data_IF_860257945038
#
_entry.id   IF_860257945038
#
_cell.length_a   1.000
_cell.length_b   1.000
_cell.length_c   1.000
_cell.angle_alpha   90.00
_cell.angle_beta   90.00
_cell.angle_gamma   90.00
#
_symmetry.space_group_name_H-M   'P 1'
#
loop_
_entity.id
_entity.type
_entity.pdbx_description
1 polymer ?
#
# COMPACT_ATOMS: atom_id res chain seq x y z
N UNK A 1 -0.16 20.47 52.20
CA UNK A 1 -0.17 20.71 50.98
C UNK A 1 1.18 20.30 50.44
N UNK A 2 1.92 19.45 49.92
CA UNK A 2 3.02 19.10 49.55
C UNK A 2 2.76 17.35 48.88
N UNK A 3 3.49 17.86 47.23
CA UNK A 3 4.10 16.53 46.61
C UNK A 3 3.23 15.43 46.44
N UNK A 4 2.22 14.86 46.78
CA UNK A 4 1.69 14.03 46.75
C UNK A 4 -0.12 13.71 45.90
N UNK A 5 0.20 15.15 45.86
CA UNK A 5 -1.20 15.38 44.71
C UNK A 5 -0.82 15.88 43.49
N UNK A 6 0.36 15.85 43.42
CA UNK A 6 0.91 16.29 42.11
C UNK A 6 1.34 14.84 40.49
N UNK A 7 0.84 13.97 41.33
CA UNK A 7 1.49 12.56 40.24
C UNK A 7 0.23 11.41 40.43
N UNK A 8 -0.17 11.10 39.28
CA UNK A 8 -1.29 10.59 37.96
C UNK A 8 -2.54 10.92 38.72
N UNK A 9 -3.22 11.13 37.24
CA UNK A 9 -3.68 10.72 36.38
C UNK A 9 -3.39 11.70 35.22
N UNK A 10 -3.26 12.18 34.38
CA UNK A 10 -3.08 12.57 32.82
C UNK A 10 -4.09 11.65 32.10
N UNK A 11 -4.40 10.75 32.67
CA UNK A 11 -5.11 9.91 31.69
C UNK A 11 -6.41 9.88 31.61
N UNK A 12 -6.90 11.29 32.63
CA UNK A 12 -8.18 11.85 32.67
C UNK A 12 -8.83 13.06 31.97
N UNK A 13 -8.38 12.73 30.48
CA UNK A 13 -9.01 13.94 29.53
C UNK A 13 -9.53 13.24 28.45
N UNK A 14 -9.56 12.21 27.98
CA UNK A 14 -10.29 11.85 26.73
C UNK A 14 -10.51 10.35 27.20
N UNK A 15 -11.99 10.83 26.95
CA UNK A 15 -12.91 9.28 27.37
C UNK A 15 -12.81 8.77 25.95
N UNK A 16 -12.72 9.13 24.52
CA UNK A 16 -12.52 8.76 23.62
C UNK A 16 -11.55 6.73 23.72
N UNK A 17 -10.46 7.36 23.98
CA UNK A 17 -9.34 6.14 24.26
C UNK A 17 -9.97 4.46 25.32
N UNK A 18 -11.20 4.86 25.98
CA UNK A 18 -11.67 3.39 26.64
C UNK A 18 -12.69 3.30 26.22
N UNK A 19 -13.44 4.25 24.93
CA UNK A 19 -14.24 3.65 23.88
C UNK A 19 -13.90 2.67 22.73
N UNK A 20 -12.81 3.03 22.52
CA UNK A 20 -12.00 2.07 21.46
C UNK A 20 -12.71 0.35 21.44
N UNK A 21 -13.45 0.03 20.56
CA UNK A 21 -13.25 -1.82 20.45
C UNK A 21 -12.04 -2.35 21.25
N UNK A 22 -12.08 -3.21 21.87
CA UNK A 22 -10.96 -3.85 22.57
C UNK A 22 -10.15 -4.73 21.26
N UNK A 23 -10.73 -5.16 20.29
CA UNK A 23 -9.78 -5.89 19.14
C UNK A 23 -8.44 -4.46 18.69
N UNK A 24 -9.69 -3.78 18.52
CA UNK A 24 -9.05 -2.62 17.95
C UNK A 24 -7.90 -1.86 18.59
N UNK A 25 -7.71 -2.18 20.29
CA UNK A 25 -6.96 -1.21 21.02
C UNK A 25 -6.10 -2.12 21.12
N UNK A 26 -5.74 -3.41 20.93
CA UNK A 26 -4.59 -4.51 20.88
C UNK A 26 -4.07 -3.92 19.61
N UNK A 27 -4.66 -3.40 18.41
CA UNK A 27 -3.70 -3.10 17.17
C UNK A 27 -2.91 -1.30 17.63
N UNK A 28 -3.06 -1.03 18.39
CA UNK A 28 -2.73 0.26 18.65
C UNK A 28 -1.16 0.24 19.33
N UNK A 29 -0.30 0.61 18.80
CA UNK A 29 0.71 1.47 19.46
C UNK A 29 1.20 2.86 20.51
N UNK A 30 0.80 2.25 21.94
CA UNK A 30 0.85 3.13 22.71
C UNK A 30 2.17 3.53 23.59
N UNK A 31 2.66 4.37 23.71
CA UNK A 31 3.95 5.25 24.33
C UNK A 31 3.51 6.11 25.40
N UNK A 32 4.37 5.75 26.37
CA UNK A 32 4.01 6.92 27.54
C UNK A 32 5.15 7.37 27.85
N UNK A 33 6.29 7.58 26.69
CA UNK A 33 7.51 8.48 27.08
C UNK A 33 6.79 9.69 26.13
N UNK A 34 7.80 10.63 25.95
CA UNK A 34 7.72 11.91 24.79
C UNK A 34 8.31 11.54 23.44
N UNK A 35 7.29 12.07 22.61
CA UNK A 35 7.73 11.47 21.30
C UNK A 35 9.62 12.02 20.92
N UNK A 36 10.45 11.33 20.51
CA UNK A 36 11.39 12.02 20.25
C UNK A 36 11.88 12.99 19.13
N UNK A 37 10.79 12.12 18.52
CA UNK A 37 10.88 13.09 16.53
C UNK A 37 10.09 12.25 15.40
N UNK A 38 10.08 13.35 14.82
CA UNK A 38 9.57 12.20 13.21
C UNK A 38 10.55 12.69 12.57
N UNK A 39 10.50 11.61 11.38
CA UNK A 39 11.43 11.77 10.23
C UNK A 39 11.30 10.21 9.36
N UNK A 40 11.96 10.42 8.14
CA UNK A 40 11.96 9.21 7.07
C UNK A 40 12.94 8.51 7.56
N UNK A 41 13.13 6.60 7.64
CA UNK A 41 14.08 6.12 7.87
C UNK A 41 15.17 6.13 8.61
N UNK A 42 16.43 6.45 8.60
CA UNK A 42 17.56 6.38 9.67
C UNK A 42 17.90 7.90 9.33
N UNK A 43 17.57 8.43 10.37
CA UNK A 43 18.65 10.08 10.44
C UNK A 43 19.90 9.83 11.19
N UNK A 44 20.93 10.22 10.32
CA UNK A 44 22.07 11.26 10.88
C UNK A 44 22.50 12.42 10.97
N UNK A 45 22.26 12.96 12.01
CA UNK A 45 22.82 14.60 12.62
C UNK A 45 24.56 14.54 12.61
N UNK A 46 25.14 15.33 11.78
CA UNK A 46 26.70 15.31 12.26
C UNK A 46 26.41 17.46 12.80
N UNK A 47 26.71 17.05 13.90
CA UNK A 47 27.41 18.53 15.16
C UNK A 47 28.83 18.58 15.04
N UNK A 48 28.93 19.65 14.45
CA UNK A 48 30.43 20.33 15.48
C UNK A 48 30.43 21.12 16.19
N UNK A 49 31.16 21.16 17.03
CA UNK A 49 31.18 22.39 18.40
C UNK A 49 32.18 22.96 18.04
N UNK A 50 32.08 24.12 18.71
CA UNK A 50 33.27 25.03 18.70
C UNK A 50 34.99 24.43 19.60
N UNK A 51 34.86 23.08 20.20
CA UNK A 51 36.04 22.84 20.58
C UNK A 51 36.29 22.21 19.13
N UNK A 52 35.79 21.38 17.76
CA UNK A 52 36.45 20.67 17.53
C UNK A 52 35.69 19.28 16.87
N UNK A 53 35.52 19.18 17.97
CA UNK A 53 34.60 17.66 18.55
C UNK A 53 32.98 17.93 17.57
N UNK A 54 33.50 16.51 16.67
CA UNK A 54 32.32 15.73 15.54
C UNK A 54 31.54 14.61 16.23
N UNK A 55 30.34 14.77 16.69
CA UNK A 55 29.47 13.96 17.30
C UNK A 55 28.20 13.61 15.99
N UNK A 56 28.04 12.51 16.41
CA UNK A 56 27.26 11.44 15.28
C UNK A 56 26.19 10.79 15.80
N UNK A 57 25.19 11.80 15.78
CA UNK A 57 23.99 11.15 16.44
C UNK A 57 22.80 10.11 15.66
N UNK A 58 22.96 8.89 15.63
CA UNK A 58 21.96 8.38 14.93
C UNK A 58 20.76 8.56 16.01
N UNK A 59 19.31 8.93 14.83
CA UNK A 59 17.42 9.06 15.43
C UNK A 59 17.45 7.91 14.29
N UNK A 60 16.87 6.86 15.38
CA UNK A 60 15.31 5.97 14.32
C UNK A 60 14.34 6.90 14.78
N UNK A 61 13.67 7.58 13.87
CA UNK A 61 12.15 8.34 13.78
C UNK A 61 11.14 7.31 14.52
N UNK A 62 10.26 7.81 15.68
CA UNK A 62 9.01 7.60 15.78
C UNK A 62 8.19 6.91 14.54
N UNK A 63 7.84 5.74 15.16
CA UNK A 63 6.69 5.22 14.00
C UNK A 63 5.45 6.63 14.36
N UNK A 64 5.09 6.77 13.44
CA UNK A 64 3.84 7.81 12.76
C UNK A 64 2.83 7.63 13.74
N UNK A 65 2.42 5.84 13.56
CA UNK A 65 0.88 5.48 14.21
C UNK A 65 0.82 5.69 15.88
N UNK A 66 2.27 5.45 16.05
CA UNK A 66 2.82 5.45 17.68
C UNK A 66 1.69 7.13 18.59
N UNK A 67 0.37 6.13 19.23
CA UNK A 67 0.19 7.23 20.24
C UNK A 67 0.54 7.26 21.64
N UNK A 68 1.03 8.48 21.56
CA UNK A 68 1.63 9.20 23.06
C UNK A 68 0.99 9.76 23.51
N UNK A 69 0.94 8.72 25.17
CA UNK A 69 0.05 9.46 25.98
C UNK A 69 0.12 10.43 26.85
N UNK A 70 1.63 11.33 26.44
CA UNK A 70 2.04 12.56 27.33
C UNK A 70 1.48 13.60 26.34
N UNK A 71 1.39 13.64 25.06
CA UNK A 71 0.73 14.73 24.40
C UNK A 71 -0.87 14.94 24.29
N UNK A 72 -1.22 16.41 24.78
CA UNK A 72 -2.42 16.74 24.80
C UNK A 72 -3.58 16.01 23.85
N UNK A 73 -4.72 16.07 23.76
CA UNK A 73 -5.84 15.98 22.88
C UNK A 73 -7.33 16.23 23.35
N UNK A 74 -7.96 16.46 22.72
CA UNK A 74 -9.14 17.35 22.78
C UNK A 74 -10.34 17.21 21.71
N UNK A 75 -11.53 16.82 21.93
CA UNK A 75 -12.43 16.58 21.29
C UNK A 75 -12.58 17.94 20.69
N UNK A 76 -12.77 17.98 19.46
CA UNK A 76 -13.48 19.52 18.63
C UNK A 76 -14.36 19.76 18.92
N UNK A 77 -15.01 20.89 19.50
CA UNK A 77 -16.17 21.48 19.13
C UNK A 77 -17.01 21.24 18.20
N UNK A 78 -15.92 21.53 16.97
CA UNK A 78 -16.32 21.96 15.68
C UNK A 78 -15.67 21.03 14.86
N UNK A 79 -16.08 19.12 14.54
CA UNK A 79 -14.97 18.47 13.65
C UNK A 79 -14.70 18.96 12.87
N UNK A 80 -15.74 19.45 12.03
CA UNK A 80 -15.88 20.00 10.50
C UNK A 80 -14.74 21.34 10.11
N UNK A 81 -14.10 22.24 11.54
CA UNK A 81 -13.35 22.78 10.99
C UNK A 81 -11.75 22.25 11.70
N UNK A 82 -11.31 21.09 12.04
CA UNK A 82 -10.30 20.97 12.09
C UNK A 82 -9.27 20.60 11.02
N UNK A 83 -8.50 21.80 11.03
CA UNK A 83 -7.52 21.20 9.79
C UNK A 83 -7.48 20.27 9.37
N UNK A 84 -7.04 19.74 8.16
CA UNK A 84 -6.61 18.36 7.20
C UNK A 84 -5.03 18.33 8.36
N UNK A 85 -4.73 16.53 7.68
CA UNK A 85 -3.45 16.52 8.06
C UNK A 85 -2.20 16.56 7.09
N UNK A 86 -1.01 17.14 7.28
CA UNK A 86 -0.03 17.23 6.50
C UNK A 86 0.24 15.96 5.65
N UNK A 87 0.65 16.27 4.50
CA UNK A 87 1.20 14.49 3.88
C UNK A 87 2.32 14.60 4.41
N UNK A 88 2.31 12.44 4.81
CA UNK A 88 2.79 11.56 5.69
C UNK A 88 2.80 11.98 7.07
N UNK A 89 1.75 11.94 7.50
CA UNK A 89 1.03 12.41 8.46
C UNK A 89 1.85 11.24 9.61
N UNK A 90 1.72 12.12 11.05
CA UNK A 90 2.66 11.72 12.50
C UNK A 90 1.39 11.55 13.72
N UNK A 91 0.96 11.19 14.37
CA UNK A 91 0.31 11.02 15.51
C UNK A 91 0.89 12.40 16.45
N UNK A 92 2.51 12.42 16.44
CA UNK A 92 2.79 13.54 17.63
C UNK A 92 2.82 14.77 16.81
N UNK A 93 2.51 14.65 15.58
CA UNK A 93 2.50 16.00 14.78
C UNK A 93 1.12 16.63 14.80
N UNK A 94 -0.14 16.20 15.42
CA UNK A 94 -1.25 16.47 15.41
C UNK A 94 -1.13 17.24 16.55
N UNK A 95 -2.61 18.56 16.32
CA UNK A 95 -2.91 19.38 17.20
C UNK A 95 -3.58 18.62 18.20
N UNK A 96 -3.96 19.56 19.47
CA UNK A 96 -4.94 19.01 20.06
C UNK A 96 -6.09 17.98 19.90
N UNK A 97 -6.46 19.06 19.07
CA UNK A 97 -8.17 18.67 18.52
C UNK A 97 -8.06 17.78 17.24
N UNK A 98 -6.91 17.45 16.30
CA UNK A 98 -6.44 16.82 15.29
C UNK A 98 -6.55 15.08 15.93
N UNK A 99 -5.79 15.23 17.41
CA UNK A 99 -5.72 13.57 18.54
C UNK A 99 -7.16 13.41 18.45
N UNK A 100 -8.09 14.20 18.87
CA UNK A 100 -9.08 14.14 19.52
C UNK A 100 -9.98 13.74 18.56
N UNK A 101 -10.01 14.16 17.18
CA UNK A 101 -10.87 13.44 16.37
C UNK A 101 -10.38 12.41 16.15
N UNK A 102 -9.01 12.33 15.73
CA UNK A 102 -8.63 10.85 15.43
C UNK A 102 -9.03 10.07 16.86
N UNK A 103 -8.77 9.80 17.47
CA UNK A 103 -8.89 9.10 18.87
C UNK A 103 -10.65 8.64 18.70
N UNK A 104 -11.59 9.50 19.18
CA UNK A 104 -12.72 9.25 18.37
C UNK A 104 -12.82 8.88 16.80
N UNK A 105 -12.09 9.14 16.02
CA UNK A 105 -12.69 7.88 14.74
C UNK A 105 -12.19 6.94 14.56
N UNK A 106 -11.37 6.16 15.84
CA UNK A 106 -10.34 4.89 16.09
C UNK A 106 -11.53 3.94 16.99
N UNK A 107 -12.83 4.64 17.74
CA UNK A 107 -14.38 4.15 17.96
C UNK A 107 -15.21 3.46 16.84
N UNK A 108 -14.99 3.72 15.63
CA UNK A 108 -15.47 3.75 14.34
C UNK A 108 -14.99 3.80 13.33
N UNK A 109 -14.15 3.12 12.86
CA UNK A 109 -13.40 3.21 11.58
C UNK A 109 -13.97 3.46 10.16
N UNK A 110 -15.23 3.33 10.25
CA UNK A 110 -16.12 2.87 8.93
C UNK A 110 -16.43 4.45 8.31
N UNK A 111 -16.57 5.71 9.95
CA UNK A 111 -16.96 6.81 9.70
C UNK A 111 -16.24 7.96 8.36
N UNK A 112 -16.33 8.45 7.51
CA UNK A 112 -15.73 9.30 6.53
C UNK A 112 -15.13 9.87 7.48
N UNK A 113 -13.57 10.50 6.94
CA UNK A 113 -12.63 10.83 7.56
C UNK A 113 -11.63 11.48 6.88
N UNK A 114 -10.54 12.90 6.73
CA UNK A 114 -9.74 12.99 6.09
C UNK A 114 -8.36 12.06 5.94
N UNK A 115 -8.19 11.24 4.89
CA UNK A 115 -7.12 10.34 4.72
C UNK A 115 -6.29 9.99 5.27
N UNK A 116 -5.61 11.53 5.83
CA UNK A 116 -4.26 11.14 6.67
C UNK A 116 -4.63 10.78 7.76
N UNK A 117 -5.26 10.67 8.17
CA UNK A 117 -6.08 9.85 9.56
C UNK A 117 -6.23 8.40 9.63
N UNK A 118 -6.93 8.09 8.31
CA UNK A 118 -6.66 6.79 7.94
C UNK A 118 -5.09 6.55 8.10
N UNK A 119 -4.18 6.97 7.15
CA UNK A 119 -2.80 6.51 7.19
C UNK A 119 -1.86 6.64 8.70
N UNK A 120 -2.65 7.32 9.30
CA UNK A 120 -1.67 6.89 10.60
C UNK A 120 -1.87 5.77 11.01
N UNK A 121 -3.24 5.51 11.12
CA UNK A 121 -4.02 4.37 11.67
C UNK A 121 -3.61 2.59 10.89
N UNK A 122 -3.24 2.77 9.71
CA UNK A 122 -3.00 1.91 8.83
C UNK A 122 -1.45 1.64 8.96
N UNK A 123 -0.69 2.90 8.93
CA UNK A 123 0.79 2.61 9.73
C UNK A 123 1.15 1.66 10.25
N UNK A 124 0.32 1.78 11.32
CA UNK A 124 0.57 0.88 12.90
C UNK A 124 -0.10 -0.77 12.15
N UNK A 125 -1.74 -0.79 11.43
CA UNK A 125 -1.39 -2.05 10.87
C UNK A 125 -0.27 -2.72 10.10
N UNK A 126 0.35 -1.88 8.61
CA UNK A 126 1.89 -2.18 8.26
C UNK A 126 2.55 -3.41 9.74
N UNK A 127 2.74 -2.21 11.04
CA UNK A 127 3.22 -3.04 11.65
C UNK A 127 2.83 -4.64 12.33
N UNK A 128 1.63 -4.41 12.10
CA UNK A 128 0.97 -6.00 12.62
C UNK A 128 1.35 -6.91 11.42
N UNK A 129 0.86 -6.88 10.21
CA UNK A 129 1.45 -7.65 8.90
C UNK A 129 2.79 -7.93 8.99
N UNK A 130 3.70 -6.98 9.64
CA UNK A 130 5.13 -7.72 9.32
C UNK A 130 5.34 -8.76 10.45
N UNK A 131 4.93 -7.94 12.12
CA UNK A 131 5.59 -8.24 13.59
C UNK A 131 4.67 -8.46 14.45
N UNK A 132 3.39 -8.15 14.37
CA UNK A 132 2.32 -8.50 15.13
C UNK A 132 1.06 -9.36 14.38
N UNK A 133 0.21 -9.42 15.41
CA UNK A 133 -1.11 -9.92 14.64
C UNK A 133 -1.87 -9.62 13.59
N UNK A 134 -1.28 -10.52 12.30
CA UNK A 134 -1.38 -10.62 11.19
C UNK A 134 -2.99 -10.49 10.70
N UNK A 135 -3.46 -11.79 11.26
CA UNK A 135 -4.97 -11.55 10.77
C UNK A 135 -6.08 -10.81 11.29
N UNK A 136 -5.60 -9.98 12.45
CA UNK A 136 -6.42 -8.63 13.05
C UNK A 136 -6.21 -7.56 12.37
N UNK A 137 -5.00 -7.68 11.67
CA UNK A 137 -4.49 -6.28 10.52
C UNK A 137 -5.03 -6.55 9.18
N UNK A 138 -4.97 -7.52 8.84
CA UNK A 138 -6.02 -7.81 7.57
C UNK A 138 -7.67 -7.25 7.85
N UNK A 139 -7.70 -7.99 8.45
CA UNK A 139 -9.31 -7.99 8.83
C UNK A 139 -10.04 -5.89 8.81
N UNK A 140 -9.32 -5.64 9.76
CA UNK A 140 -8.84 -3.96 9.84
C UNK A 140 -8.32 -3.46 8.85
N UNK A 141 -7.77 -3.91 7.94
CA UNK A 141 -7.02 -2.85 6.48
C UNK A 141 -7.87 -3.16 5.86
N UNK A 142 -9.19 -4.11 5.01
CA UNK A 142 -10.17 -5.22 4.65
C UNK A 142 -11.61 -4.11 4.88
N UNK A 143 -11.26 -4.00 6.19
CA UNK A 143 -12.33 -3.02 6.64
C UNK A 143 -12.35 -1.10 6.27
N UNK A 144 -10.97 -0.91 6.24
CA UNK A 144 -10.76 0.26 6.13
C UNK A 144 -10.78 0.66 4.35
N UNK A 145 -10.28 -0.69 3.72
CA UNK A 145 -10.67 0.12 2.55
C UNK A 145 -12.19 -0.46 1.70
N UNK A 146 -12.67 -0.95 2.61
CA UNK A 146 -14.38 -0.86 2.24
C UNK A 146 -14.73 0.52 2.10
N UNK A 147 -14.45 1.27 3.26
CA UNK A 147 -14.85 2.07 3.69
C UNK A 147 -14.26 3.72 3.43
N UNK A 148 -13.44 3.46 3.28
CA UNK A 148 -12.31 4.48 2.34
C UNK A 148 -11.84 5.24 1.09
N UNK A 149 -12.48 5.22 -0.22
CA UNK A 149 -11.93 5.29 -1.50
C UNK A 149 -11.10 6.23 -1.54
N UNK A 150 -10.15 6.08 -1.66
CA UNK A 150 -8.92 6.69 -1.65
C UNK A 150 -7.24 6.11 -3.06
N UNK A 151 -7.51 6.36 -4.17
CA UNK A 151 -6.05 5.58 -4.63
C UNK A 151 -4.86 5.50 -4.11
N UNK A 152 -4.28 5.97 -3.83
CA UNK A 152 -3.08 5.83 -3.01
C UNK A 152 -3.48 5.18 -1.71
N UNK A 153 -4.22 5.05 -0.93
CA UNK A 153 -4.76 4.18 0.32
C UNK A 153 -4.89 2.71 -0.33
N UNK A 154 -5.90 2.50 -1.27
CA UNK A 154 -6.47 1.19 -1.74
C UNK A 154 -4.93 0.70 -2.62
N UNK A 155 -3.90 1.52 -3.83
CA UNK A 155 -2.59 1.50 -3.91
C UNK A 155 -1.96 0.39 -2.69
N UNK A 156 -1.76 1.33 -1.49
CA UNK A 156 -0.31 0.86 -0.84
C UNK A 156 -1.36 -0.45 -0.36
N UNK A 157 -1.96 -0.55 0.40
CA UNK A 157 -3.34 -1.45 1.13
C UNK A 157 -3.09 -3.10 0.42
N UNK A 158 -3.63 -3.09 -0.85
CA UNK A 158 -3.61 -3.80 -2.02
C UNK A 158 -1.59 -4.59 -1.91
N UNK A 159 -0.88 -3.67 -1.79
CA UNK A 159 0.32 -4.43 -1.86
C UNK A 159 0.80 -4.79 -0.89
N UNK A 160 0.42 -3.90 0.61
CA UNK A 160 1.18 -4.72 1.77
C UNK A 160 0.04 -5.78 1.98
N UNK A 161 -0.46 -6.15 1.48
CA UNK A 161 -1.10 -7.03 1.80
C UNK A 161 -0.79 -8.35 1.10
N UNK A 162 -0.62 -8.40 0.27
CA UNK A 162 -0.11 -9.56 -0.84
C UNK A 162 1.63 -9.36 -0.69
N UNK A 163 2.45 -8.18 -0.45
CA UNK A 163 3.60 -8.93 0.04
C UNK A 163 3.65 -9.35 1.14
N UNK A 164 2.92 -8.72 2.47
CA UNK A 164 3.15 -9.73 3.57
C UNK A 164 2.73 -10.93 3.87
N UNK A 165 1.24 -11.69 3.27
CA UNK A 165 0.74 -12.40 2.86
C UNK A 165 2.39 -13.73 2.47
N UNK A 166 2.80 -13.22 1.59
CA UNK A 166 4.15 -13.89 0.89
C UNK A 166 5.05 -13.91 1.72
N UNK A 167 5.27 -12.82 2.57
CA UNK A 167 7.03 -12.80 3.80
C UNK A 167 6.51 -13.54 5.01
N UNK A 168 5.05 -13.65 5.36
CA UNK A 168 4.44 -14.80 6.81
C UNK A 168 4.24 -16.23 5.84
N UNK A 169 4.17 -16.36 4.58
CA UNK A 169 3.54 -17.77 4.05
C UNK A 169 2.10 -17.77 4.50
N UNK A 170 1.33 -17.18 4.45
CA UNK A 170 -0.38 -17.05 4.69
C UNK A 170 -0.39 -16.67 3.14
N UNK A 171 -1.01 -18.06 2.30
CA UNK A 171 -1.24 -18.17 0.70
C UNK A 171 -2.41 -18.52 1.27
N UNK A 172 -3.06 -19.32 2.37
CA UNK A 172 -4.23 -19.62 2.83
C UNK A 172 -4.99 -18.17 2.75
N UNK A 173 -4.34 -17.30 3.76
CA UNK A 173 -5.34 -15.96 3.22
C UNK A 173 -5.18 -15.03 1.88
N UNK A 174 -4.21 -15.32 1.13
CA UNK A 174 -4.29 -14.74 -0.01
C UNK A 174 -5.21 -14.75 -0.60
N UNK A 175 -5.31 -16.36 -0.83
CA UNK A 175 -6.70 -16.51 -1.43
C UNK A 175 -7.86 -16.47 -0.78
N UNK A 176 -8.21 -16.51 0.33
CA UNK A 176 -9.37 -16.01 0.77
C UNK A 176 -9.82 -14.80 0.41
N UNK A 177 -8.51 -13.73 0.77
CA UNK A 177 -9.46 -12.09 0.51
C UNK A 177 -9.40 -12.00 -1.54
N UNK A 178 -8.97 -12.78 -1.77
CA UNK A 178 -9.08 -12.62 -3.18
C UNK A 178 -9.65 -13.67 -4.03
N UNK A 179 -10.44 -14.46 -3.47
CA UNK A 179 -11.58 -15.50 -3.84
C UNK A 179 -12.52 -15.28 -4.80
N UNK A 180 -12.64 -13.82 -4.79
CA UNK A 180 -14.28 -13.05 -5.33
C UNK A 180 -13.41 -11.94 -6.69
N UNK A 181 -11.89 -12.08 -6.88
CA UNK A 181 -11.46 -11.33 -7.64
C UNK A 181 -10.10 -10.84 -6.77
N UNK A 182 -9.31 -10.31 -7.91
CA UNK A 182 -7.71 -10.37 -7.53
C UNK A 182 -7.89 -8.78 -8.27
N UNK A 183 -7.55 -7.61 -6.98
CA UNK A 183 -7.27 -6.52 -7.21
C UNK A 183 -5.75 -6.18 -7.65
N UNK A 184 -4.93 -6.33 -7.55
CA UNK A 184 -3.39 -5.86 -7.02
C UNK A 184 -3.02 -6.79 -8.62
N UNK A 185 -2.24 -6.00 -9.38
CA UNK A 185 -1.67 -6.45 -10.32
C UNK A 185 -0.96 -5.31 -10.52
N UNK A 186 0.78 -5.59 -10.50
CA UNK A 186 1.74 -4.55 -10.53
C UNK A 186 3.50 -5.61 -11.10
N UNK A 187 4.25 -4.85 -11.16
CA UNK A 187 5.97 -5.46 -11.59
C UNK A 187 5.54 -6.27 -10.02
N UNK A 188 5.40 -6.65 -8.95
CA UNK A 188 5.41 -7.69 -7.81
C UNK A 188 4.81 -8.80 -8.26
N UNK A 189 3.48 -8.46 -8.90
CA UNK A 189 3.06 -9.83 -9.55
C UNK A 189 3.42 -10.19 -10.82
N UNK A 190 4.20 -9.99 -12.06
CA UNK A 190 5.07 -9.98 -12.55
C UNK A 190 6.16 -10.72 -12.38
N UNK A 191 6.90 -10.40 -11.18
CA UNK A 191 7.83 -10.96 -10.56
C UNK A 191 7.90 -12.52 -9.97
N UNK A 192 6.69 -12.34 -8.82
CA UNK A 192 5.99 -13.54 -8.53
C UNK A 192 6.02 -14.49 -9.69
N UNK A 193 5.02 -14.47 -10.51
CA UNK A 193 5.08 -15.31 -11.93
C UNK A 193 6.63 -15.47 -12.24
N UNK A 194 7.54 -14.86 -12.63
CA UNK A 194 8.54 -15.40 -12.97
C UNK A 194 9.53 -16.16 -12.24
N UNK A 195 9.24 -16.28 -10.46
CA UNK A 195 10.51 -16.95 -9.80
C UNK A 195 9.70 -18.11 -10.13
N UNK A 196 8.60 -18.31 -9.91
CA UNK A 196 7.79 -19.45 -9.78
C UNK A 196 7.30 -20.09 -11.50
N UNK A 197 8.33 -19.84 -12.17
CA UNK A 197 8.05 -20.50 -13.51
C UNK A 197 6.95 -20.61 -13.90
N UNK A 198 5.64 -18.99 -13.60
CA UNK A 198 4.26 -19.43 -14.54
C UNK A 198 4.30 -18.07 -15.45
N UNK A 199 3.79 -18.75 -15.95
CA UNK A 199 2.93 -18.07 -17.61
C UNK A 199 2.09 -16.79 -16.82
N UNK A 200 2.20 -15.64 -17.85
CA UNK A 200 1.18 -14.90 -17.52
C UNK A 200 -0.31 -14.90 -18.50
N UNK A 201 -1.50 -15.55 -18.40
CA UNK A 201 -2.50 -16.02 -18.29
C UNK A 201 -3.49 -14.60 -19.23
N UNK A 202 -4.21 -15.27 -20.23
CA UNK A 202 -4.81 -13.91 -20.82
C UNK A 202 -5.44 -13.03 -19.66
N UNK A 203 -5.86 -13.25 -18.87
CA UNK A 203 -6.61 -12.51 -17.73
C UNK A 203 -5.72 -11.62 -17.48
N UNK A 204 -4.41 -12.04 -17.00
CA UNK A 204 -3.33 -11.31 -16.04
C UNK A 204 -2.78 -10.33 -17.43
N UNK A 205 -2.66 -10.63 -18.80
CA UNK A 205 -2.52 -9.68 -19.92
C UNK A 205 -3.76 -8.64 -19.90
N UNK A 206 -4.75 -9.38 -19.86
CA UNK A 206 -6.27 -8.23 -19.52
C UNK A 206 -5.63 -6.78 -18.65
N UNK A 207 -5.27 -7.29 -17.86
CA UNK A 207 -4.84 -6.68 -15.91
C UNK A 207 -3.98 -5.59 -16.57
N UNK A 208 -2.78 -6.28 -17.31
CA UNK A 208 -1.34 -5.34 -17.84
C UNK A 208 -1.70 -4.55 -18.73
N UNK A 209 -2.91 -4.66 -19.80
CA UNK A 209 -3.25 -4.48 -20.85
C UNK A 209 -4.07 -2.66 -20.53
N UNK A 210 -4.46 -3.04 -18.98
CA UNK A 210 -5.13 -1.69 -18.31
C UNK A 210 -3.80 -1.00 -17.55
N UNK A 211 -2.98 -1.24 -17.76
CA UNK A 211 -1.73 -0.30 -16.37
C UNK A 211 -0.84 -0.50 -17.47
N UNK A 212 -0.56 -0.70 -18.47
CA UNK A 212 0.73 -0.67 -19.33
C UNK A 212 0.61 0.70 -20.05
N UNK A 213 1.61 1.74 -19.64
CA UNK A 213 1.92 2.98 -20.39
C UNK A 213 1.87 2.22 -22.33
N UNK A 214 1.41 3.62 -23.41
CA UNK A 214 1.22 3.56 -24.55
C UNK A 214 0.46 2.38 -25.21
N UNK A 215 -0.64 1.30 -24.23
CA UNK A 215 -1.41 0.77 -24.68
C UNK A 215 -2.56 1.37 -25.14
N UNK A 216 -3.29 1.15 -26.27
CA UNK A 216 -4.42 2.02 -26.99
C UNK A 216 -5.61 1.19 -26.03
N UNK A 217 -6.50 1.71 -25.27
CA UNK A 217 -7.16 1.27 -24.59
C UNK A 217 -8.63 1.35 -25.07
N UNK A 218 -9.19 1.69 -26.18
CA UNK A 218 -10.16 2.11 -26.75
C UNK A 218 -11.16 0.69 -26.64
N UNK A 219 -10.77 -0.22 -27.18
CA UNK A 219 -11.77 -1.84 -27.26
C UNK A 219 -11.16 -2.48 -25.66
N UNK A 220 -10.10 -2.03 -24.85
CA UNK A 220 -10.26 -2.29 -23.39
C UNK A 220 -11.56 -2.53 -23.29
N UNK A 221 -12.07 -0.93 -23.43
CA UNK A 221 -13.01 -0.43 -22.89
C UNK A 221 -14.38 -0.67 -23.42
N UNK A 222 -14.44 -0.80 -24.82
CA UNK A 222 -15.48 -0.87 -25.58
C UNK A 222 -16.00 -1.88 -25.64
N UNK A 223 -15.15 -2.91 -25.80
CA UNK A 223 -15.19 -4.95 -26.33
C UNK A 223 -14.42 -5.70 -25.47
N UNK A 224 -14.66 -5.09 -24.23
CA UNK A 224 -13.61 -6.01 -22.67
C UNK A 224 -13.76 -7.37 -23.27
N UNK A 225 -14.93 -8.19 -23.40
CA UNK A 225 -14.80 -9.65 -23.63
C UNK A 225 -13.78 -9.93 -24.92
N UNK A 226 -14.50 -9.12 -25.69
CA UNK A 226 -13.57 -9.64 -27.33
C UNK A 226 -12.00 -9.34 -27.53
N UNK A 227 -11.39 -8.35 -26.39
CA UNK A 227 -10.69 -7.99 -26.52
C UNK A 227 -9.41 -8.93 -25.75
N UNK A 228 -10.38 -9.59 -24.37
CA UNK A 228 -9.54 -10.82 -23.87
C UNK A 228 -9.62 -12.13 -24.53
N UNK A 229 -10.55 -12.14 -25.52
CA UNK A 229 -10.56 -13.65 -26.28
C UNK A 229 -9.51 -13.25 -27.08
N UNK A 230 -9.49 -11.73 -27.58
CA UNK A 230 -8.18 -11.72 -29.08
C UNK A 230 -6.66 -12.26 -28.21
N UNK A 231 -6.54 -11.48 -27.10
CA UNK A 231 -5.25 -11.86 -26.37
C UNK A 231 -5.43 -13.70 -26.56
N UNK A 232 -6.04 -14.23 -25.74
CA UNK A 232 -5.55 -15.78 -26.42
C UNK A 232 -5.29 -16.00 -27.68
N UNK A 233 -6.13 -16.14 -28.44
CA UNK A 233 -5.43 -16.03 -30.01
C UNK A 233 -4.42 -16.05 -30.37
N UNK A 234 -4.05 -14.19 -29.98
CA UNK A 234 -3.01 -13.69 -30.15
C UNK A 234 -2.11 -14.53 -29.61
N UNK A 235 -1.67 -15.13 -28.33
CA UNK A 235 -0.96 -15.76 -27.78
C UNK A 235 -0.50 -17.27 -28.18
N UNK A 236 -1.61 -17.99 -28.33
CA UNK A 236 -1.97 -19.06 -29.09
C UNK A 236 -1.64 -19.28 -30.35
N UNK A 237 -1.35 -18.11 -31.43
CA UNK A 237 -0.94 -17.93 -32.37
C UNK A 237 0.90 -17.87 -32.48
N UNK A 238 1.25 -17.21 -31.41
CA UNK A 238 2.11 -16.68 -31.78
C UNK A 238 3.37 -17.89 -30.88
N UNK A 239 3.09 -18.16 -29.55
CA UNK A 239 3.64 -19.15 -28.69
C UNK A 239 3.04 -20.65 -28.30
N UNK A 240 2.18 -20.84 -29.34
CA UNK A 240 1.32 -22.39 -29.25
C UNK A 240 0.79 -22.44 -27.63
N UNK A 241 0.09 -21.16 -26.89
CA UNK A 241 -0.19 -21.44 -25.85
C UNK A 241 -1.03 -20.08 -25.38
N UNK A 242 -2.09 -20.24 -25.06
CA UNK A 242 -3.40 -19.06 -24.30
C UNK A 242 -2.36 -18.43 -23.44
N UNK A 243 -1.54 -18.50 -22.90
CA UNK A 243 -0.71 -17.97 -21.63
C UNK A 243 0.47 -17.08 -22.23
N UNK A 244 1.24 -16.42 -21.89
CA UNK A 244 2.87 -15.65 -22.33
C UNK A 244 3.47 -16.23 -21.58
N UNK A 245 4.76 -16.84 -22.42
CA UNK A 245 5.79 -17.80 -21.56
C UNK A 245 6.85 -16.74 -20.73
N UNK A 246 6.57 -15.92 -19.86
CA UNK A 246 7.33 -14.74 -19.26
C UNK A 246 8.52 -15.45 -19.23
N UNK A 247 8.87 -16.66 -18.14
CA UNK A 247 10.41 -16.76 -18.01
C UNK A 247 11.41 -17.54 -18.91
N UNK A 248 10.48 -17.64 -20.33
CA UNK A 248 11.47 -18.07 -21.20
C UNK A 248 12.13 -17.00 -21.91
N UNK A 249 11.37 -16.16 -21.57
CA UNK A 249 11.65 -14.95 -22.70
C UNK A 249 12.36 -13.85 -22.37
N UNK A 250 12.83 -13.54 -20.90
CA UNK A 250 13.53 -12.75 -20.27
C UNK A 250 14.11 -13.19 -19.26
N UNK A 251 15.67 -12.46 -18.91
CA UNK A 251 16.02 -12.59 -18.29
C UNK A 251 16.51 -11.61 -17.15
N UNK A 252 15.96 -12.13 -15.87
CA UNK A 252 15.89 -11.38 -14.93
C UNK A 252 17.63 -10.10 -14.43
N UNK A 253 18.59 -11.15 -14.76
CA UNK A 253 19.78 -11.16 -14.45
C UNK A 253 20.51 -9.19 -14.86
N UNK A 254 19.61 -9.13 -15.95
CA UNK A 254 20.34 -7.79 -16.01
C UNK A 254 19.10 -6.99 -16.10
N UNK A 255 17.98 -7.16 -15.72
CA UNK A 255 17.36 -6.14 -15.61
C UNK A 255 17.40 -4.99 -14.12
N UNK A 256 17.71 -3.84 -14.12
CA UNK A 256 17.88 -3.06 -13.33
C UNK A 256 17.30 -2.77 -12.02
N UNK A 257 17.70 -3.03 -11.12
CA UNK A 257 16.77 -3.77 -9.56
C UNK A 257 16.60 -1.73 -9.11
N UNK A 258 15.39 -1.41 -9.14
CA UNK A 258 14.97 0.17 -8.75
C UNK A 258 13.96 -0.31 -7.14
N UNK A 259 13.91 0.91 -6.44
CA UNK A 259 13.33 0.52 -5.07
C UNK A 259 11.75 0.95 -5.22
N UNK A 260 11.44 -0.25 -4.78
CA UNK A 260 9.88 -0.69 -5.15
C UNK A 260 8.74 -0.46 -3.87
N UNK A 261 7.97 0.57 -3.89
CA UNK A 261 7.31 1.13 -2.40
C UNK A 261 5.94 0.04 -1.87
N UNK A 262 6.79 -1.56 -1.28
CA UNK A 262 5.54 -1.74 -0.86
C UNK A 262 4.86 -1.51 0.55
N UNK A 263 5.42 -0.87 1.08
CA UNK A 263 4.73 -0.39 2.92
C UNK A 263 4.57 1.24 2.26
N UNK A 264 3.81 1.92 2.72
CA UNK A 264 3.46 2.86 3.41
C UNK A 264 3.59 3.63 4.46
N UNK A 265 4.30 2.55 5.32
CA UNK A 265 4.80 3.04 6.51
C UNK A 265 6.43 3.62 6.29
N UNK A 266 6.69 5.04 7.21
CA UNK A 266 7.91 5.88 6.90
C UNK A 266 8.80 5.24 7.39
N UNK A 267 8.20 4.41 9.06
CA UNK A 267 9.35 4.34 9.66
C UNK A 267 10.19 3.13 9.03
N UNK A 268 9.76 2.55 8.75
CA UNK A 268 10.41 1.05 7.99
C UNK A 268 11.81 2.05 7.65
N UNK A 269 12.31 0.78 7.51
CA UNK A 269 13.87 1.11 7.03
C UNK A 269 13.75 0.75 5.20
N UNK A 270 14.58 1.25 4.39
CA UNK A 270 14.63 1.23 2.86
C UNK A 270 14.26 -0.12 2.53
N UNK A 271 15.08 -1.03 2.92
CA UNK A 271 15.11 -2.84 2.99
C UNK A 271 13.51 -3.37 2.96
N UNK A 272 12.68 -2.86 3.79
CA UNK A 272 11.57 -3.48 3.86
C UNK A 272 10.37 -2.61 3.08
N UNK A 273 10.87 -1.19 3.10
CA UNK A 273 9.66 -0.30 2.50
C UNK A 273 9.75 -0.49 1.50
N UNK A 274 10.86 -0.01 0.87
CA UNK A 274 11.31 0.08 -0.67
C UNK A 274 12.67 -0.61 -1.04
N UNK A 275 12.60 -1.89 -0.86
CA UNK A 275 13.50 -2.95 -1.63
C UNK A 275 13.65 -2.58 -3.02
N UNK A 276 15.11 -3.14 -3.51
CA UNK A 276 15.12 -2.63 -5.17
C UNK A 276 15.29 -3.99 -5.75
N UNK A 277 13.88 -4.12 -6.28
CA UNK A 277 13.54 -5.21 -7.27
C UNK A 277 14.01 -4.58 -8.83
N UNK A 278 13.85 -6.27 -9.76
CA UNK A 278 13.86 -5.83 -11.06
C UNK A 278 12.53 -5.53 -11.36
N UNK A 279 12.72 -4.34 -12.32
CA UNK A 279 11.05 -3.84 -12.65
C UNK A 279 11.55 -3.87 -14.30
N UNK A 280 10.23 -5.41 -14.38
CA UNK A 280 9.75 -5.50 -16.19
C UNK A 280 8.89 -4.57 -16.56
N UNK A 281 8.10 -3.32 -15.93
CA UNK A 281 7.35 -2.27 -16.28
C UNK A 281 8.18 -1.12 -16.74
N UNK A 282 9.83 -0.96 -16.16
CA UNK A 282 10.20 -0.20 -16.85
C UNK A 282 11.96 -0.79 -17.75
N UNK A 283 11.61 -2.18 -18.06
CA UNK A 283 12.82 -3.07 -18.60
C UNK A 283 12.13 -2.79 -20.21
N UNK A 284 12.84 -2.22 -21.67
CA UNK A 284 12.35 -1.71 -22.80
C UNK A 284 12.38 -3.05 -23.12
N UNK A 285 12.94 -4.04 -23.50
CA UNK A 285 12.37 -5.06 -24.05
C UNK A 285 11.33 -5.76 -23.86
N UNK A 286 10.71 -6.05 -22.51
CA UNK A 286 9.29 -6.15 -21.80
C UNK A 286 8.58 -5.23 -22.25
N UNK A 287 8.44 -4.21 -21.63
CA UNK A 287 7.68 -2.95 -22.74
C UNK A 287 7.82 -2.80 -24.57
N UNK A 288 8.36 -3.17 -24.95
CA UNK A 288 8.20 -3.30 -26.55
C UNK A 288 7.54 -4.61 -26.69
N UNK A 289 7.77 -5.56 -26.30
CA UNK A 289 7.30 -6.80 -26.66
C UNK A 289 5.70 -7.21 -26.06
N UNK A 290 5.23 -6.53 -25.37
CA UNK A 290 4.23 -6.28 -24.56
C UNK A 290 3.30 -5.19 -25.65
N UNK A 291 3.83 -4.15 -25.89
CA UNK A 291 3.04 -3.22 -26.78
C UNK A 291 2.96 -3.25 -28.67
N UNK A 292 3.48 -4.66 -28.64
CA UNK A 292 3.24 -4.99 -30.30
C UNK A 292 2.32 -6.06 -29.83
N UNK A 293 2.82 -7.15 -28.80
CA UNK A 293 1.23 -8.07 -28.59
C UNK A 293 -0.12 -7.27 -28.59
N UNK A 294 -0.29 -5.85 -28.19
CA UNK A 294 -1.48 -4.97 -27.74
C UNK A 294 -1.79 -4.27 -29.04
N UNK A 295 -0.78 -4.33 -29.68
CA UNK A 295 -1.21 -3.81 -30.83
C UNK A 295 -1.65 -4.57 -31.81
N UNK A 296 -1.21 -5.82 -32.14
CA UNK A 296 -2.00 -7.10 -32.63
C UNK A 296 -3.54 -7.11 -32.28
N UNK A 297 -3.75 -7.89 -30.98
CA UNK A 297 -4.76 -7.53 -30.23
C UNK A 297 -5.67 -6.28 -30.72
N UNK A 298 -5.25 -5.55 -30.96
CA UNK A 298 -5.87 -4.00 -30.74
C UNK A 298 -6.64 -4.06 -32.18
N UNK A 299 -5.85 -4.13 -33.92
CA UNK A 299 -6.05 -4.61 -34.53
C UNK A 299 -6.80 -5.75 -35.23
N UNK A 300 -6.49 -6.61 -34.30
CA UNK A 300 -7.67 -7.99 -34.24
C UNK A 300 -8.90 -7.57 -34.07
N UNK A 301 -9.63 -7.01 -32.62
CA UNK A 301 -10.27 -6.70 -32.42
C UNK A 301 -11.19 -5.46 -33.40
N UNK A 302 -10.15 -4.71 -33.92
CA UNK A 302 -11.35 -4.19 -34.76
C UNK A 302 -11.88 -4.29 -36.33
N UNK A 303 -10.50 -5.36 -36.83
CA UNK A 303 -10.95 -5.97 -37.77
C UNK A 303 -12.42 -7.10 -37.42
N UNK A 304 -12.39 -7.53 -36.18
CA UNK A 304 -13.48 -8.27 -36.24
C UNK A 304 -14.48 -7.74 -36.00
N UNK A 305 -14.59 -5.96 -35.58
CA UNK A 305 -15.74 -5.30 -35.16
C UNK A 305 -16.12 -4.44 -36.49
N UNK A 306 -15.17 -4.17 -37.48
CA UNK A 306 -15.41 -4.64 -38.94
C UNK A 306 -17.08 -5.70 -39.13
N UNK A 307 -15.96 -6.78 -39.36
CA UNK A 307 -16.41 -8.28 -40.09
C UNK A 307 -18.21 -7.98 -39.26
N UNK A 308 -18.86 -7.46 -38.33
CA UNK A 308 -19.62 -8.14 -37.22
C UNK A 308 -20.67 -6.64 -37.77
N UNK A 309 -20.33 -6.06 -38.33
CA UNK A 309 -21.09 -4.85 -38.91
C UNK A 309 -21.57 -4.77 -39.91
N UNK A 310 -20.46 -5.32 -41.13
CA UNK A 310 -20.76 -5.96 -42.57
C UNK A 310 -21.76 -7.29 -42.49
N UNK A 311 -22.21 -7.75 -41.72
CA UNK A 311 -22.79 -8.73 -40.98
C UNK A 311 -24.56 -8.94 -40.70
N UNK A 312 -24.74 -7.33 -40.08
CA UNK A 312 -26.21 -6.70 -39.59
C UNK A 312 -26.75 -5.88 -40.73
#
# INVERSE_FOLDING_TARGET
>A
MSLLGKLIPWTTRQPAINKIPPYRKKLLYISYDKPRGHGFGLQFTVSISDRGNVDLNQEVPDDPSTIYSTLPARDPSSPENVPKLSYFPSYSEMTPEQRGLYLRWLCDVTKPIDIGYVFVYYYGLERHLLYGDFDEAINEIMLLRKHHDNGSFQSYSSSAIVHSCLLRKRVDKLQQIYADGFDYFDNSSLLILYYNKLDITHDMMFQLANCLPGVNRRYVKLKPELYMQKISDVLTEKFGNPAYPLSSQFSLKKVEGIPYPIFANISFSPEVRTPCFPNLLRHSPFKNEMSAIFKEVHEAVKIESKRSKEKK
#
